data_IF_578837040352
#
_entry.id   IF_578837040352
#
_cell.length_a   1.000
_cell.length_b   1.000
_cell.length_c   1.000
_cell.angle_alpha   90.00
_cell.angle_beta   90.00
_cell.angle_gamma   90.00
#
_symmetry.space_group_name_H-M   'P 1'
#
loop_
_entity.id
_entity.type
_entity.pdbx_description
1 polymer ?
#
# COMPACT_ATOMS: atom_id res chain seq x y z
N UNK A 1 24.44 3.19 -15.96
CA UNK A 1 22.94 3.83 -16.65
C UNK A 1 22.28 3.21 -17.25
N UNK A 2 22.46 1.93 -17.97
CA UNK A 2 21.16 1.03 -18.73
C UNK A 2 20.31 0.69 -17.40
N UNK A 3 21.57 0.39 -16.20
CA UNK A 3 20.82 -0.71 -15.65
C UNK A 3 19.53 -0.02 -14.46
N UNK A 4 19.73 0.85 -14.13
CA UNK A 4 18.68 2.06 -13.30
C UNK A 4 17.11 1.86 -14.17
N UNK A 5 17.15 2.01 -15.50
CA UNK A 5 16.50 2.33 -16.41
C UNK A 5 15.56 0.91 -16.26
N UNK A 6 16.74 -0.50 -16.56
CA UNK A 6 15.87 -1.25 -16.89
C UNK A 6 15.61 -2.41 -15.68
N UNK A 7 15.61 -1.77 -14.39
CA UNK A 7 15.18 -2.13 -13.16
C UNK A 7 14.04 -1.17 -12.79
N UNK A 8 13.66 -0.11 -13.74
CA UNK A 8 12.23 0.74 -13.16
C UNK A 8 11.69 -0.15 -14.19
N UNK A 9 12.22 -0.43 -15.53
CA UNK A 9 11.19 -1.23 -16.59
C UNK A 9 10.37 -2.58 -16.08
N UNK A 10 11.32 -3.32 -15.75
CA UNK A 10 11.14 -4.76 -14.85
C UNK A 10 10.26 -4.18 -13.67
N UNK A 11 10.25 -3.45 -12.51
CA UNK A 11 9.25 -3.14 -11.43
C UNK A 11 7.85 -2.67 -12.15
N UNK A 12 8.67 -1.99 -13.08
CA UNK A 12 6.89 -1.42 -13.98
C UNK A 12 6.17 -2.19 -14.52
N UNK A 13 6.69 -3.59 -14.58
CA UNK A 13 6.15 -4.20 -16.06
C UNK A 13 5.23 -5.51 -14.93
N UNK A 14 5.70 -5.44 -14.00
CA UNK A 14 5.71 -6.37 -13.09
C UNK A 14 4.69 -6.36 -11.75
N UNK A 15 4.46 -5.00 -12.18
CA UNK A 15 3.43 -3.86 -10.84
C UNK A 15 2.00 -4.14 -11.85
N UNK A 16 2.30 -4.12 -13.57
CA UNK A 16 1.18 -3.65 -14.36
C UNK A 16 0.62 -4.93 -15.02
N UNK A 17 1.16 -6.03 -14.95
CA UNK A 17 0.50 -7.53 -14.90
C UNK A 17 -0.23 -7.93 -13.89
N UNK A 18 0.48 -7.20 -12.03
CA UNK A 18 -0.43 -7.71 -11.20
C UNK A 18 -1.89 -6.85 -10.70
N UNK A 19 -1.41 -5.34 -11.32
CA UNK A 19 -2.41 -4.41 -11.34
C UNK A 19 -4.04 -4.74 -12.06
N UNK A 20 -3.66 -5.18 -13.20
CA UNK A 20 -4.36 -5.28 -14.01
C UNK A 20 -5.98 -6.58 -13.47
N UNK A 21 -5.50 -7.90 -13.35
CA UNK A 21 -6.11 -8.89 -13.18
C UNK A 21 -6.66 -8.69 -11.43
N UNK A 22 -5.47 -7.78 -10.22
CA UNK A 22 -6.67 -7.40 -9.37
C UNK A 22 -7.79 -6.05 -9.34
N UNK A 23 -7.38 -5.24 -10.58
CA UNK A 23 -8.40 -4.07 -10.83
C UNK A 23 -9.76 -5.04 -11.72
N UNK A 24 -9.73 -5.81 -12.18
CA UNK A 24 -10.52 -6.42 -12.39
C UNK A 24 -11.69 -7.41 -11.74
N UNK A 25 -10.89 -7.73 -10.57
CA UNK A 25 -11.58 -8.28 -9.27
C UNK A 25 -12.07 -7.59 -8.42
N UNK A 26 -11.12 -6.15 -8.06
CA UNK A 26 -11.61 -4.95 -7.34
C UNK A 26 -13.20 -4.14 -7.92
N UNK A 27 -13.23 -4.67 -9.09
CA UNK A 27 -14.46 -3.78 -9.46
C UNK A 27 -15.76 -5.07 -9.90
N UNK A 28 -15.29 -6.22 -10.46
CA UNK A 28 -16.21 -7.21 -10.16
C UNK A 28 -17.14 -7.31 -8.76
N UNK A 29 -16.26 -7.06 -7.62
CA UNK A 29 -16.73 -7.04 -6.26
C UNK A 29 -17.34 -5.97 -6.20
N UNK A 30 -17.13 -4.86 -6.76
CA UNK A 30 -18.10 -3.55 -6.67
C UNK A 30 -17.60 -2.85 -5.06
N UNK A 31 -15.92 -3.43 -5.26
CA UNK A 31 -15.11 -2.15 -4.08
C UNK A 31 -14.37 -1.01 -4.88
N UNK A 32 -15.35 -0.08 -4.45
CA UNK A 32 -15.17 1.81 -5.30
C UNK A 32 -13.94 1.87 -4.70
N UNK A 33 -14.12 2.02 -3.28
CA UNK A 33 -13.15 2.79 -2.27
C UNK A 33 -11.44 2.11 -1.63
N UNK A 34 -11.70 0.84 -2.45
CA UNK A 34 -10.21 -0.17 -1.98
C UNK A 34 -9.23 0.71 -2.46
N UNK A 35 -9.07 1.03 -3.64
CA UNK A 35 -7.63 2.07 -3.66
C UNK A 35 -7.39 3.05 -2.84
N UNK A 36 -8.31 4.05 -2.76
CA UNK A 36 -8.16 5.02 -1.91
C UNK A 36 -8.03 4.55 -0.44
N UNK A 37 -8.60 3.75 0.40
CA UNK A 37 -8.55 3.19 1.38
C UNK A 37 -6.64 2.49 1.69
N UNK A 38 -6.61 1.78 0.77
CA UNK A 38 -5.28 1.12 0.86
C UNK A 38 -3.96 2.49 0.78
N UNK A 39 -4.12 3.15 -0.42
CA UNK A 39 -3.31 4.65 -0.34
C UNK A 39 -3.18 5.28 0.78
N UNK A 40 -4.43 5.23 1.64
CA UNK A 40 -4.22 6.14 3.40
C UNK A 40 -3.52 5.11 4.05
N UNK A 41 -4.05 3.63 4.39
CA UNK A 41 -3.44 2.76 5.00
C UNK A 41 -1.66 2.88 4.61
N UNK A 42 -1.47 2.77 3.53
CA UNK A 42 0.39 2.95 3.18
C UNK A 42 0.72 4.28 3.57
N UNK A 43 -0.04 5.10 3.88
CA UNK A 43 0.32 6.24 4.02
C UNK A 43 0.91 6.15 6.19
N UNK A 44 -0.66 5.75 6.54
CA UNK A 44 0.01 5.18 8.31
C UNK A 44 1.07 4.44 8.52
N UNK A 45 1.21 3.70 7.69
CA UNK A 45 2.24 2.55 7.61
C UNK A 45 3.59 3.12 7.32
N UNK A 46 3.45 4.18 6.94
CA UNK A 46 4.89 4.74 6.33
C UNK A 46 4.99 5.64 7.68
N UNK A 47 3.95 6.06 8.77
CA UNK A 47 4.53 6.90 9.62
C UNK A 47 4.37 6.40 10.63
N UNK A 48 4.26 4.89 11.04
CA UNK A 48 4.27 4.28 11.96
C UNK A 48 5.45 3.52 11.65
N UNK A 49 5.71 3.54 10.84
CA UNK A 49 7.62 3.03 10.28
C UNK A 49 8.46 3.86 10.95
N UNK A 50 8.32 5.33 10.11
CA UNK A 50 9.22 6.20 11.34
C UNK A 50 9.47 6.11 12.74
N UNK A 51 8.19 6.11 13.52
CA UNK A 51 7.45 6.59 14.52
C UNK A 51 8.51 5.31 15.19
N UNK A 52 8.53 3.90 14.54
CA UNK A 52 8.99 2.89 15.21
C UNK A 52 10.63 2.42 15.02
N UNK A 53 10.74 3.34 13.94
CA UNK A 53 12.17 3.66 13.47
C UNK A 53 12.54 1.86 12.95
N UNK A 54 11.87 1.11 11.72
CA UNK A 54 11.53 -0.08 11.37
C UNK A 54 11.77 0.51 9.47
N UNK A 55 12.27 -0.22 8.92
CA UNK A 55 12.06 -0.23 7.73
C UNK A 55 10.69 0.17 6.85
N UNK A 56 10.81 1.19 6.37
CA UNK A 56 9.65 1.77 5.69
C UNK A 56 8.58 0.82 4.83
N UNK A 57 9.30 -0.13 3.93
CA UNK A 57 8.71 -1.44 2.69
C UNK A 57 8.16 -2.20 4.16
N UNK A 58 8.78 -3.35 5.08
CA UNK A 58 7.84 -3.94 6.07
C UNK A 58 6.58 -3.26 6.88
N UNK A 59 7.03 -1.83 7.31
CA UNK A 59 6.13 -1.11 7.88
C UNK A 59 4.87 -0.88 6.96
N UNK A 60 4.83 -0.48 5.64
CA UNK A 60 3.71 -0.51 5.16
C UNK A 60 3.18 -1.48 4.81
N UNK A 61 4.10 -2.72 4.42
CA UNK A 61 3.65 -4.36 4.46
C UNK A 61 2.14 -4.32 5.57
N UNK A 62 2.36 -4.23 6.29
CA UNK A 62 2.33 -5.01 7.80
C UNK A 62 1.05 -3.88 8.23
N UNK A 63 1.41 -2.59 8.15
CA UNK A 63 0.10 -1.65 7.72
C UNK A 63 -1.15 -1.92 7.30
N UNK A 64 -0.60 -2.21 6.05
CA UNK A 64 -1.82 -2.52 4.96
C UNK A 64 -2.38 -3.75 5.46
N UNK A 65 -1.40 -4.74 5.51
CA UNK A 65 -2.04 -5.95 5.84
C UNK A 65 -3.12 -6.00 6.98
N UNK A 66 -2.37 -5.52 8.23
CA UNK A 66 -3.41 -5.00 9.32
C UNK A 66 -4.72 -4.46 9.11
N UNK A 67 -4.47 -3.42 7.98
CA UNK A 67 -6.05 -3.00 7.74
C UNK A 67 -6.81 -3.93 7.05
N UNK A 68 -6.15 -4.29 6.24
CA UNK A 68 -6.86 -6.08 5.21
C UNK A 68 -7.72 -6.88 6.29
N UNK A 69 -6.74 -7.15 7.68
CA UNK A 69 -7.47 -8.26 8.18
C UNK A 69 -8.73 -7.45 9.03
N UNK A 70 -8.21 -5.99 9.43
CA UNK A 70 -9.66 -4.91 10.43
C UNK A 70 -10.69 -5.04 9.81
N UNK A 71 -10.59 -5.01 8.10
CA UNK A 71 -11.74 -4.59 6.99
C UNK A 71 -12.73 -5.91 6.90
N UNK A 72 -11.51 -7.04 6.91
CA UNK A 72 -12.10 -8.57 6.72
C UNK A 72 -12.93 -9.13 7.90
N UNK A 73 -12.30 -8.77 8.91
CA UNK A 73 -12.92 -8.89 10.58
C UNK A 73 -14.44 -8.29 10.81
N UNK A 74 -14.39 -6.80 10.02
CA UNK A 74 -15.56 -5.82 10.26
C UNK A 74 -16.86 -6.74 9.66
N UNK A 75 -15.95 -6.97 8.00
CA UNK A 75 -17.25 -7.41 6.59
C UNK A 75 -17.80 -8.57 7.60
N UNK A 76 -17.36 -9.42 8.26
CA UNK A 76 -17.46 -10.86 8.84
C UNK A 76 -18.85 -10.76 10.41
N UNK A 77 -18.92 -9.19 10.57
CA UNK A 77 -19.30 -9.18 12.09
C UNK A 77 -20.30 -7.98 11.63
N UNK A 78 -20.46 -7.50 10.63
CA UNK A 78 -21.71 -6.29 10.62
C UNK A 78 -22.32 -6.76 9.24
N UNK A 79 -23.49 -6.53 9.35
CA UNK A 79 -24.32 -6.75 7.68
C UNK A 79 -24.45 -5.33 6.85
N UNK A 80 -22.67 -4.42 6.80
CA UNK A 80 -22.34 -3.18 5.97
C UNK A 80 -21.80 -3.77 4.77
N UNK A 81 -22.47 -2.70 4.22
CA UNK A 81 -21.95 -2.88 2.95
C UNK A 81 -20.69 -2.48 2.38
N UNK A 82 -19.60 -3.29 1.74
CA UNK A 82 -17.76 -3.47 1.79
C UNK A 82 -17.52 -1.66 1.36
N UNK A 83 -17.97 -1.45 0.62
CA UNK A 83 -18.21 0.22 0.57
C UNK A 83 -18.33 1.11 1.57
N UNK A 84 -19.24 0.67 2.05
CA UNK A 84 -19.20 1.57 3.61
C UNK A 84 -18.02 1.51 4.56
N UNK A 85 -17.72 0.33 4.90
CA UNK A 85 -16.45 -0.16 5.69
C UNK A 85 -15.44 0.55 5.08
N UNK A 86 -14.89 0.75 3.76
CA UNK A 86 -13.97 1.09 2.85
C UNK A 86 -14.07 3.06 3.29
N UNK A 87 -15.24 3.33 3.44
CA UNK A 87 -15.55 4.60 3.24
C UNK A 87 -15.39 5.05 4.49
N UNK A 88 -15.50 4.21 5.57
CA UNK A 88 -15.24 4.88 7.00
C UNK A 88 -13.25 4.29 6.98
N UNK A 89 -13.16 3.38 6.78
CA UNK A 89 -11.28 3.06 7.31
C UNK A 89 -10.49 4.02 6.34
N UNK A 90 -10.97 4.62 5.16
CA UNK A 90 -9.93 5.50 4.64
C UNK A 90 -9.91 6.49 5.04
N UNK A 91 -10.84 7.48 5.87
CA UNK A 91 -10.75 8.77 6.74
C UNK A 91 -9.77 8.67 7.96
N UNK A 92 -10.30 7.38 8.64
CA UNK A 92 -9.94 7.22 9.63
C UNK A 92 -8.58 6.94 9.46
N UNK A 93 -7.72 6.39 8.94
CA UNK A 93 -6.61 5.67 8.73
C UNK A 93 -5.68 7.01 8.60
N UNK A 94 -6.32 7.73 7.18
CA UNK A 94 -5.76 9.27 7.19
C UNK A 94 -5.41 9.74 8.63
N UNK A 95 -6.51 9.84 9.14
CA UNK A 95 -6.46 10.85 10.64
C UNK A 95 -5.55 10.31 11.40
N UNK A 96 -5.49 9.11 11.76
CA UNK A 96 -4.56 8.13 12.48
C UNK A 96 -3.22 8.61 11.71
N UNK A 97 -2.87 8.49 11.09
CA UNK A 97 -1.59 8.89 10.39
C UNK A 97 -0.73 9.91 10.30
N UNK A 98 -1.97 11.01 10.42
CA UNK A 98 -1.77 12.61 10.74
C UNK A 98 -1.28 12.80 12.40
N UNK A 99 -2.16 12.12 12.89
CA UNK A 99 -1.66 12.02 14.21
C UNK A 99 -0.42 11.62 14.58
N UNK A 100 -0.14 10.55 14.40
CA UNK A 100 1.44 9.98 13.95
C UNK A 100 2.29 10.77 13.68
N UNK A 101 2.17 11.38 12.66
CA UNK A 101 3.24 12.15 12.25
C UNK A 101 3.51 13.34 13.06
N UNK A 102 2.06 14.13 13.76
CA UNK A 102 2.30 14.79 14.45
C UNK A 102 3.03 15.12 15.57
N UNK A 103 3.38 13.77 16.18
CA UNK A 103 4.72 13.39 16.92
C UNK A 103 6.41 13.77 16.59
N UNK A 104 6.22 13.62 15.27
CA UNK A 104 7.44 13.38 14.69
C UNK A 104 7.95 15.47 14.51
N UNK A 105 8.22 16.04 14.90
CA UNK A 105 8.61 17.09 15.16
C UNK A 105 10.11 17.87 14.33
N UNK A 106 11.04 16.57 14.09
CA UNK A 106 12.04 16.81 13.45
C UNK A 106 12.29 16.32 12.09
N UNK A 107 10.83 15.59 11.29
CA UNK A 107 11.49 14.67 10.32
C UNK A 107 10.50 15.54 9.34
N UNK A 108 11.75 16.25 8.17
CA UNK A 108 10.54 17.07 6.94
C UNK A 108 10.26 15.53 6.14
N UNK A 109 9.38 14.74 6.19
CA UNK A 109 9.06 13.82 5.57
C UNK A 109 8.81 14.24 4.23
N UNK A 110 9.12 14.73 3.17
CA UNK A 110 8.43 14.88 1.90
C UNK A 110 7.52 13.38 1.77
N UNK A 111 5.99 14.03 2.20
CA UNK A 111 5.20 13.33 1.57
C UNK A 111 4.64 12.75 0.37
N UNK A 112 4.96 13.48 -0.92
CA UNK A 112 4.95 13.92 -2.14
C UNK A 112 5.61 12.98 -2.63
N UNK A 113 7.12 13.02 -2.60
CA UNK A 113 8.18 11.86 -2.57
C UNK A 113 7.75 10.31 -2.26
N UNK A 114 6.87 10.17 -0.95
CA UNK A 114 6.30 8.75 -0.87
C UNK A 114 5.26 8.50 -1.38
N UNK A 115 4.04 9.29 -1.88
CA UNK A 115 3.30 8.77 -1.94
C UNK A 115 2.92 9.32 -3.71
N UNK A 116 4.11 9.57 -4.29
CA UNK A 116 4.19 9.15 -5.53
C UNK A 116 5.36 8.78 -6.12
N UNK A 117 6.57 8.49 -5.33
CA UNK A 117 7.38 7.48 -5.29
C UNK A 117 8.89 8.37 -6.20
N UNK A 118 9.42 7.41 -6.19
CA UNK A 118 10.61 6.95 -7.52
C UNK A 118 11.04 6.53 -7.78
N UNK A 119 10.66 5.94 -8.77
CA UNK A 119 10.36 4.44 -9.86
C UNK A 119 12.08 4.74 -10.15
N UNK A 120 13.00 4.99 -10.59
CA UNK A 120 14.26 5.31 -10.91
C UNK A 120 15.24 5.13 -9.91
N UNK A 121 14.88 5.32 -8.88
CA UNK A 121 15.35 5.31 -7.47
C UNK A 121 15.86 3.85 -6.81
N UNK A 122 14.69 2.91 -7.56
CA UNK A 122 14.73 1.48 -7.05
C UNK A 122 16.35 0.73 -7.55
N UNK A 123 16.14 -0.12 -5.74
CA UNK A 123 17.35 -0.66 -5.86
C UNK A 123 17.34 -2.25 -6.05
N UNK A 124 18.05 -3.01 -6.25
CA UNK A 124 18.16 -4.38 -6.64
C UNK A 124 17.64 -5.22 -5.98
N UNK A 125 17.89 -4.46 -4.04
CA UNK A 125 16.77 -5.34 -3.63
C UNK A 125 15.44 -5.11 -3.70
N UNK A 126 15.17 -4.23 -3.63
CA UNK A 126 13.79 -3.80 -3.82
C UNK A 126 12.94 -4.32 -5.31
N UNK A 127 14.08 -4.39 -5.71
CA UNK A 127 13.17 -5.06 -7.21
C UNK A 127 12.99 -6.36 -6.77
N UNK A 128 13.43 -7.43 -6.23
CA UNK A 128 13.32 -8.45 -5.15
C UNK A 128 12.09 -8.70 -4.75
N UNK A 129 11.82 -7.44 -4.04
CA UNK A 129 10.87 -7.41 -3.15
C UNK A 129 9.04 -7.37 -4.09
N UNK A 130 9.53 -6.57 -5.36
CA UNK A 130 8.21 -5.95 -6.05
C UNK A 130 7.84 -7.04 -6.67
N UNK A 131 9.08 -8.17 -7.32
CA UNK A 131 9.03 -9.31 -7.98
C UNK A 131 8.28 -10.75 -7.26
N UNK A 132 8.62 -10.80 -6.30
CA UNK A 132 8.49 -11.58 -5.23
C UNK A 132 7.11 -11.27 -5.04
N UNK A 133 6.60 -10.11 -4.15
CA UNK A 133 5.27 -9.68 -4.18
C UNK A 133 4.32 -10.12 -5.39
N UNK A 134 4.51 -9.49 -6.29
CA UNK A 134 3.96 -9.89 -7.98
C UNK A 134 3.48 -11.04 -8.05
N UNK A 135 4.58 -11.92 -7.92
CA UNK A 135 4.17 -13.51 -8.51
C UNK A 135 3.79 -13.70 -7.67
N UNK A 136 3.68 -13.82 -5.83
CA UNK A 136 2.99 -14.46 -5.21
C UNK A 136 1.43 -13.88 -5.19
N UNK A 137 1.26 -12.86 -5.50
CA UNK A 137 -0.21 -12.04 -5.65
C UNK A 137 -0.49 -12.79 -7.29
N UNK A 138 -0.07 -12.73 -8.10
CA UNK A 138 -1.00 -13.86 -8.96
C UNK A 138 -0.72 -15.40 -9.05
N UNK A 139 -0.09 -15.55 -8.14
CA UNK A 139 -0.14 -17.19 -7.76
C UNK A 139 -1.70 -17.40 -7.17
N UNK A 140 -2.04 -16.23 -6.33
CA UNK A 140 -3.26 -16.54 -5.30
C UNK A 140 -4.63 -16.10 -5.65
N UNK A 141 -3.69 -15.30 -7.32
CA UNK A 141 -5.46 -14.71 -8.06
C UNK A 141 -5.60 -16.21 -8.96
N UNK A 142 -5.12 -16.78 -9.46
CA UNK A 142 -5.47 -17.71 -10.32
C UNK A 142 -5.56 -19.39 -9.69
#
# INVERSE_FOLDING_TARGET
MADFLLYALLAGVALAVVAGPLGSFVVWRRMAYFGDTLSHAALLGVALGFLLDISPTIAVTVGCLLLAVLLVTLQQRQPLASDTLLGILAPSTLSLGLVVLSFMHEVRIDLMAYLFGDLLAISPADLGWILGGSTLVLVLIV
#
